data_IF_252486869995
#
_entry.id   IF_252486869995
#
_cell.length_a   1.000
_cell.length_b   1.000
_cell.length_c   1.000
_cell.angle_alpha   90.00
_cell.angle_beta   90.00
_cell.angle_gamma   90.00
#
_symmetry.space_group_name_H-M   'P 1'
#
loop_
_entity.id
_entity.type
_entity.pdbx_description
1 polymer ?
#
# COMPACT_ATOMS: atom_id res chain seq x y z
N UNK A 1 17.83 0.39 -4.21
CA UNK A 1 16.74 0.96 -4.53
C UNK A 1 15.67 1.69 -3.91
N UNK A 2 14.48 2.68 -4.60
CA UNK A 2 13.82 3.16 -3.72
C UNK A 2 12.38 2.63 -4.02
N UNK A 3 11.65 2.44 -3.25
CA UNK A 3 9.93 2.08 -3.44
C UNK A 3 9.51 2.90 -2.65
N UNK A 4 7.75 2.49 -3.36
CA UNK A 4 6.53 3.03 -2.72
C UNK A 4 6.06 1.60 -2.10
N UNK A 5 5.06 1.33 -1.48
CA UNK A 5 4.57 0.14 -0.64
C UNK A 5 2.89 0.78 -0.80
N UNK A 6 2.38 -0.08 -1.54
CA UNK A 6 0.81 0.16 -1.88
C UNK A 6 -0.02 -0.54 -0.78
N UNK A 7 -0.63 -0.38 0.49
CA UNK A 7 -1.35 -0.84 1.06
C UNK A 7 -3.13 -1.15 0.40
N UNK A 8 -3.30 -1.75 0.33
CA UNK A 8 -4.70 -2.32 -0.92
C UNK A 8 -5.76 -2.82 -0.11
N UNK A 9 -7.06 -1.56 0.34
CA UNK A 9 -8.51 -1.92 0.96
C UNK A 9 -9.38 -1.96 0.16
N UNK A 10 -9.05 -2.42 -0.99
CA UNK A 10 -9.98 -2.80 -2.27
C UNK A 10 -10.38 -1.57 -2.95
N UNK A 11 -9.99 -0.58 -3.20
CA UNK A 11 -9.88 0.52 -3.91
C UNK A 11 -10.12 -0.14 -5.88
N UNK A 12 -11.33 0.22 -5.94
CA UNK A 12 -11.59 0.63 -7.67
C UNK A 12 -9.96 1.20 -8.53
N UNK A 13 -9.38 2.05 -7.51
CA UNK A 13 -7.96 2.85 -8.15
C UNK A 13 -6.60 2.01 -7.59
N UNK A 14 -6.25 0.92 -6.91
CA UNK A 14 -5.30 0.91 -6.59
C UNK A 14 -4.23 0.47 -8.06
N UNK A 15 -4.76 -0.21 -8.70
CA UNK A 15 -3.80 -0.79 -9.76
C UNK A 15 -3.79 0.80 -10.41
N UNK A 16 -4.93 1.75 -10.42
CA UNK A 16 -4.31 2.89 -10.99
C UNK A 16 -2.68 4.09 -10.61
N UNK A 17 -3.42 3.89 -9.45
CA UNK A 17 -2.29 4.27 -8.42
C UNK A 17 -1.10 3.98 -8.61
N UNK A 18 -1.33 2.78 -8.90
CA UNK A 18 0.19 2.05 -8.77
C UNK A 18 0.77 2.26 -10.38
N UNK A 19 0.41 2.24 -11.49
CA UNK A 19 0.90 3.16 -12.64
C UNK A 19 1.12 4.01 -12.22
N UNK A 20 0.17 5.19 -11.89
CA UNK A 20 0.84 6.66 -12.01
C UNK A 20 2.07 6.77 -11.15
N UNK A 21 2.31 5.93 -9.96
CA UNK A 21 3.52 6.03 -9.61
C UNK A 21 5.11 5.04 -10.78
N UNK A 22 4.45 3.86 -11.45
CA UNK A 22 5.35 4.12 -12.44
C UNK A 22 5.66 4.47 -13.81
N UNK A 23 4.38 5.68 -14.22
CA UNK A 23 4.88 6.87 -15.02
C UNK A 23 6.01 7.99 -14.23
N UNK A 24 5.94 7.44 -12.57
CA UNK A 24 7.23 8.46 -12.47
C UNK A 24 8.28 7.89 -12.49
N UNK A 25 8.69 6.64 -12.91
CA UNK A 25 9.95 5.62 -12.85
C UNK A 25 10.31 5.37 -11.57
N UNK A 26 9.32 4.94 -11.14
CA UNK A 26 9.48 4.90 -9.52
C UNK A 26 8.77 3.12 -8.89
N UNK A 27 9.75 2.48 -8.49
CA UNK A 27 9.19 1.06 -8.26
C UNK A 27 8.30 1.49 -7.28
N UNK A 28 6.95 0.14 -7.22
CA UNK A 28 6.18 -0.03 -6.39
C UNK A 28 5.45 -1.44 -6.06
N UNK A 29 5.50 -1.72 -4.97
CA UNK A 29 4.74 -3.18 -4.57
C UNK A 29 3.37 -3.16 -4.35
N UNK A 30 2.38 -3.78 -4.77
CA UNK A 30 0.88 -3.88 -3.69
C UNK A 30 0.77 -5.03 -2.82
N UNK A 31 0.26 -4.57 -1.67
CA UNK A 31 0.30 -5.96 -0.88
C UNK A 31 -1.42 -5.36 -0.09
N UNK A 32 -2.17 -6.90 -0.19
CA UNK A 32 -3.59 -6.50 0.33
C UNK A 32 -3.33 -6.62 1.76
N UNK A 33 -4.47 -5.69 2.80
CA UNK A 33 -4.45 -5.17 3.77
C UNK A 33 -4.16 -5.66 5.14
N UNK A 34 -5.01 -7.16 4.75
CA UNK A 34 -4.42 -8.06 5.82
C UNK A 34 -2.66 -8.74 5.72
N UNK A 35 -1.89 -7.73 4.70
CA UNK A 35 -0.18 -8.43 5.35
C UNK A 35 -0.30 -6.87 6.25
N UNK A 36 -1.22 -5.83 6.31
CA UNK A 36 -0.11 -4.91 7.49
C UNK A 36 0.76 -5.86 8.43
N UNK A 37 0.78 -6.39 9.35
CA UNK A 37 1.62 -6.65 10.78
C UNK A 37 2.76 -7.22 10.06
N UNK A 38 2.73 -8.03 8.76
CA UNK A 38 4.32 -7.95 8.22
C UNK A 38 4.49 -7.19 7.84
N UNK A 39 4.01 -5.93 7.15
CA UNK A 39 4.68 -4.76 6.19
C UNK A 39 5.12 -4.08 7.55
N UNK A 40 4.79 -3.60 8.31
CA UNK A 40 4.90 -3.04 9.52
C UNK A 40 6.08 -3.61 10.33
N UNK A 41 6.29 -4.65 10.45
CA UNK A 41 7.63 -5.59 11.19
C UNK A 41 8.19 -4.79 10.10
N UNK A 42 8.57 -4.84 9.12
CA UNK A 42 9.56 -4.60 7.90
C UNK A 42 9.99 -2.96 8.31
N UNK A 43 8.84 -2.49 8.22
CA UNK A 43 8.80 -1.07 8.44
C UNK A 43 10.09 -0.90 9.46
N UNK A 44 9.19 -1.19 11.00
CA UNK A 44 10.15 -0.81 11.97
C UNK A 44 11.84 -1.60 11.91
N UNK A 45 11.73 -3.09 10.88
CA UNK A 45 13.14 -3.35 10.81
C UNK A 45 13.87 -2.29 10.24
N UNK A 46 13.64 -1.16 9.96
CA UNK A 46 14.39 -0.07 8.83
C UNK A 46 14.91 -0.21 7.64
N UNK A 47 13.45 -1.13 6.94
CA UNK A 47 14.02 -0.98 5.72
C UNK A 47 14.29 0.00 4.85
N UNK A 48 15.46 0.65 4.44
CA UNK A 48 16.06 1.74 3.85
C UNK A 48 15.49 1.60 2.14
N UNK A 49 15.23 0.82 1.59
CA UNK A 49 14.50 0.48 0.57
C UNK A 49 13.38 1.20 0.52
N UNK A 50 12.71 1.16 1.14
CA UNK A 50 11.24 1.73 1.67
C UNK A 50 11.05 3.53 1.88
N UNK A 51 10.63 4.37 0.87
CA UNK A 51 10.34 5.85 0.74
C UNK A 51 9.01 6.19 0.89
N UNK A 52 8.03 5.06 1.02
CA UNK A 52 6.79 5.87 1.41
C UNK A 52 5.69 4.52 1.50
N UNK A 53 4.66 4.81 2.28
CA UNK A 53 3.51 3.80 2.05
C UNK A 53 2.48 4.70 1.82
N UNK A 54 1.46 3.93 1.11
CA UNK A 54 -0.13 4.57 0.16
C UNK A 54 -0.62 3.61 0.95
N UNK A 55 -1.81 4.02 1.75
CA UNK A 55 -2.93 2.98 1.87
C UNK A 55 -4.01 3.66 1.50
N UNK A 56 -4.40 2.66 -0.14
CA UNK A 56 -5.33 2.59 -0.74
C UNK A 56 -6.61 3.16 -0.21
N UNK A 57 -7.92 3.40 -0.74
CA UNK A 57 -9.34 3.79 -0.85
C UNK A 57 -10.08 2.03 -0.80
N UNK A 58 -11.23 2.15 0.08
CA UNK A 58 -12.05 1.20 0.39
C UNK A 58 -13.56 1.72 -0.18
N UNK A 59 -14.11 0.63 -0.51
CA UNK A 59 -15.65 1.36 -0.85
C UNK A 59 -16.96 0.95 0.41
N UNK A 60 -15.71 0.57 1.59
CA UNK A 60 -16.36 0.31 3.08
C UNK A 60 -16.05 1.71 3.50
N UNK A 61 -17.20 1.91 4.43
CA UNK A 61 -16.87 2.49 5.94
C UNK A 61 -16.10 2.20 7.05
N UNK A 62 -15.23 3.26 7.43
CA UNK A 62 -14.26 2.85 8.50
C UNK A 62 -14.92 1.92 9.72
N UNK A 63 -16.51 2.36 9.99
CA UNK A 63 -16.75 2.02 11.13
C UNK A 63 -18.03 0.95 10.82
N UNK A 64 -17.60 0.09 9.60
CA UNK A 64 -18.59 -1.02 9.21
C UNK A 64 -17.41 -2.18 9.95
N UNK A 65 -18.14 -3.24 10.59
CA UNK A 65 -17.46 -4.33 11.45
C UNK A 65 -16.89 -5.15 10.49
N UNK A 66 -17.30 -5.33 9.12
CA UNK A 66 -16.49 -5.77 8.04
C UNK A 66 -15.71 -5.26 6.71
N UNK A 67 -15.52 -3.84 7.50
CA UNK A 67 -14.57 -2.95 6.38
C UNK A 67 -13.05 -3.17 6.75
N UNK A 68 -12.39 -3.42 5.94
CA UNK A 68 -10.69 -3.80 6.13
C UNK A 68 -10.16 -2.69 6.20
#
# INVERSE_FOLDING_TARGET
MQQILILDFGSQYTQLIARRIRELHVFCEIHPYTHAPQLAARIAAGDDSLRGVILSGSPCSVRDADSP
#
